data_IF_188683551502
#
_entry.id   IF_188683551502
#
_cell.length_a   1.000
_cell.length_b   1.000
_cell.length_c   1.000
_cell.angle_alpha   90.00
_cell.angle_beta   90.00
_cell.angle_gamma   90.00
#
_symmetry.space_group_name_H-M   'P 1'
#
loop_
_entity.id
_entity.type
_entity.pdbx_description
1 polymer ?
#
# COMPACT_ATOMS: atom_id res chain seq x y z
N UNK A 1 -25.61 -23.22 7.54
CA UNK A 1 -24.24 -24.07 7.92
C UNK A 1 -23.29 -23.45 6.41
N UNK A 2 -22.38 -22.75 6.72
CA UNK A 2 -21.33 -22.37 5.02
C UNK A 2 -20.89 -23.98 4.83
N UNK A 3 -21.04 -24.40 4.09
CA UNK A 3 -19.84 -25.26 3.71
C UNK A 3 -18.46 -24.95 3.14
N UNK A 4 -17.16 -25.58 3.36
CA UNK A 4 -16.09 -25.36 2.98
C UNK A 4 -15.91 -25.77 1.38
N UNK A 5 -15.56 -24.82 0.73
CA UNK A 5 -15.42 -24.83 -0.75
C UNK A 5 -14.02 -24.35 -1.27
N UNK A 6 -13.28 -25.41 -2.27
CA UNK A 6 -12.47 -24.92 -3.17
C UNK A 6 -12.41 -23.79 -3.55
N UNK A 7 -10.37 -23.14 -4.00
CA UNK A 7 -10.53 -21.28 -4.48
C UNK A 7 -12.12 -21.36 -5.97
N UNK A 8 -12.08 -22.48 -6.70
CA UNK A 8 -13.22 -22.63 -7.44
C UNK A 8 -14.71 -22.47 -6.82
N UNK A 9 -14.90 -22.62 -5.78
CA UNK A 9 -16.07 -22.15 -5.22
C UNK A 9 -16.68 -23.97 -5.21
N UNK A 10 -16.39 -25.11 -5.28
CA UNK A 10 -16.30 -26.18 -5.46
C UNK A 10 -16.65 -26.75 -3.65
N UNK A 11 -17.62 -27.61 -3.52
CA UNK A 11 -18.16 -27.75 -2.02
C UNK A 11 -17.12 -29.13 -1.69
N UNK A 12 -16.50 -28.56 -0.63
CA UNK A 12 -15.38 -30.17 0.02
C UNK A 12 -16.21 -31.33 0.61
N UNK A 13 -16.42 -32.27 0.40
CA UNK A 13 -17.29 -33.56 0.75
C UNK A 13 -16.30 -33.71 2.28
N UNK A 14 -14.93 -34.01 1.78
CA UNK A 14 -14.03 -34.66 2.96
C UNK A 14 -12.91 -33.85 3.00
N UNK A 15 -12.62 -33.13 4.20
CA UNK A 15 -11.34 -32.71 4.46
C UNK A 15 -9.97 -33.07 5.44
N UNK A 16 -10.32 -34.03 5.71
CA UNK A 16 -9.99 -34.61 7.23
C UNK A 16 -9.11 -36.31 6.45
N UNK A 17 -9.45 -36.38 5.89
CA UNK A 17 -8.69 -37.86 5.09
C UNK A 17 -8.37 -37.60 3.49
N UNK A 18 -6.54 -37.80 2.86
CA UNK A 18 -6.18 -37.70 2.05
C UNK A 18 -6.34 -39.10 1.37
N UNK A 19 -6.35 -38.86 0.12
CA UNK A 19 -5.79 -40.37 -1.00
C UNK A 19 -4.91 -40.98 -0.64
N UNK A 20 -4.77 -41.82 -1.23
CA UNK A 20 -3.86 -43.53 -0.36
C UNK A 20 -3.89 -44.10 -1.45
N UNK A 21 -2.53 -44.13 -1.45
CA UNK A 21 -1.79 -45.70 -2.19
C UNK A 21 -2.41 -46.71 -1.17
N UNK A 22 -3.42 -47.46 -1.18
CA UNK A 22 -3.78 -48.31 -0.79
C UNK A 22 -3.89 -47.79 0.99
N UNK A 23 -4.82 -48.99 1.83
CA UNK A 23 -5.27 -48.56 3.45
C UNK A 23 -3.44 -47.79 4.22
N UNK A 24 -2.53 -48.39 4.04
CA UNK A 24 -1.38 -48.20 5.04
C UNK A 24 -0.18 -47.51 4.07
N UNK A 25 -0.96 -47.21 2.45
CA UNK A 25 0.10 -46.44 1.10
C UNK A 25 0.22 -44.80 1.80
N UNK A 26 1.46 -44.05 1.22
CA UNK A 26 1.39 -42.78 1.08
C UNK A 26 0.11 -42.41 0.73
N UNK A 27 0.26 -40.54 0.97
CA UNK A 27 -1.04 -40.13 0.70
C UNK A 27 -0.21 -39.59 -1.26
N UNK A 28 -1.14 -39.20 -2.10
CA UNK A 28 -1.19 -38.97 -3.51
C UNK A 28 -0.88 -37.50 -3.56
N UNK A 29 -0.45 -37.05 -4.33
CA UNK A 29 -0.26 -36.09 -4.82
C UNK A 29 -1.25 -35.13 -5.92
N UNK A 30 -2.31 -36.59 -6.20
CA UNK A 30 -3.25 -36.23 -7.26
C UNK A 30 -4.55 -36.02 -6.30
N UNK A 31 -4.39 -35.70 -4.88
CA UNK A 31 -5.33 -35.59 -4.10
C UNK A 31 -5.46 -33.67 -4.62
N UNK A 32 -6.49 -33.25 -5.06
CA UNK A 32 -6.47 -31.85 -5.10
C UNK A 32 -6.76 -30.98 -4.08
N UNK A 33 -7.75 -31.82 -3.11
CA UNK A 33 -8.37 -31.37 -1.72
C UNK A 33 -6.86 -30.96 -0.48
N UNK A 34 -6.24 -31.87 -0.75
CA UNK A 34 -4.71 -32.46 0.14
C UNK A 34 -3.64 -31.20 -0.10
N UNK A 35 -3.54 -30.63 -1.66
CA UNK A 35 -2.84 -30.14 -2.26
C UNK A 35 -3.17 -28.36 -1.82
N UNK A 36 -4.69 -28.45 -2.28
CA UNK A 36 -5.00 -26.57 -2.05
C UNK A 36 -4.88 -26.61 -0.14
N UNK A 37 -5.53 -27.27 0.60
CA UNK A 37 -5.24 -27.11 1.75
C UNK A 37 -4.14 -27.03 2.69
N UNK A 38 -3.30 -27.25 2.00
CA UNK A 38 -1.42 -27.30 1.97
C UNK A 38 -1.21 -25.91 1.75
N UNK A 39 -1.61 -25.59 0.13
CA UNK A 39 -0.86 -24.26 -0.01
C UNK A 39 -1.71 -23.12 0.30
N UNK A 40 -2.85 -23.54 0.83
CA UNK A 40 -3.47 -22.31 1.58
C UNK A 40 -3.04 -22.19 2.80
N UNK A 41 -2.91 -22.91 3.38
CA UNK A 41 -2.13 -22.69 5.16
C UNK A 41 -1.09 -22.60 4.94
N UNK A 42 0.12 -22.50 4.07
CA UNK A 42 1.25 -22.23 3.56
C UNK A 42 1.48 -20.92 3.61
N UNK A 43 0.19 -20.38 2.73
CA UNK A 43 -0.14 -18.73 2.76
C UNK A 43 -0.60 -17.92 3.41
N UNK A 44 -0.62 -18.88 5.09
CA UNK A 44 -1.66 -17.77 5.87
C UNK A 44 -1.15 -16.69 6.29
N UNK A 45 -0.12 -16.79 6.57
CA UNK A 45 1.29 -16.16 6.81
C UNK A 45 2.34 -15.19 5.98
N UNK A 46 1.56 -14.30 6.10
CA UNK A 46 1.99 -12.88 4.35
C UNK A 46 3.39 -12.51 5.52
N UNK A 47 4.51 -12.69 4.86
CA UNK A 47 5.80 -11.39 5.38
C UNK A 47 5.41 -10.47 5.78
N UNK A 48 5.74 -9.74 6.25
CA UNK A 48 5.89 -8.03 6.50
C UNK A 48 6.35 -7.51 5.15
N UNK A 49 5.27 -6.38 4.67
CA UNK A 49 6.12 -5.33 3.44
C UNK A 49 7.39 -5.25 3.84
N UNK A 50 8.06 -4.95 2.77
CA UNK A 50 9.49 -4.54 2.66
C UNK A 50 9.73 -3.09 3.16
N UNK A 51 8.77 -2.02 2.99
CA UNK A 51 8.21 -0.70 3.89
C UNK A 51 7.08 -0.80 3.78
N UNK A 52 5.96 0.26 4.92
CA UNK A 52 4.65 0.75 5.22
C UNK A 52 4.21 -0.58 5.84
N UNK A 53 4.98 -1.18 6.67
CA UNK A 53 4.57 -2.53 7.25
C UNK A 53 3.48 -2.68 8.39
N UNK A 54 4.06 -1.13 9.07
CA UNK A 54 2.99 -1.07 9.87
C UNK A 54 2.24 0.67 9.41
N UNK A 55 0.41 0.07 9.89
CA UNK A 55 -0.56 1.00 9.29
C UNK A 55 -1.93 0.76 9.71
N UNK A 56 -2.89 1.02 9.53
CA UNK A 56 -4.15 1.23 10.08
C UNK A 56 -4.86 2.18 8.38
N UNK A 57 -6.24 1.26 8.58
CA UNK A 57 -7.18 1.70 7.33
C UNK A 57 -8.40 1.65 7.95
N UNK A 58 -9.35 3.29 7.14
CA UNK A 58 -10.50 3.24 6.89
C UNK A 58 -10.93 2.58 6.27
N UNK A 59 -12.61 2.78 6.12
CA UNK A 59 -13.54 2.79 5.19
C UNK A 59 -14.11 3.79 4.48
N UNK A 60 -14.60 4.27 3.66
CA UNK A 60 -15.27 5.19 3.61
C UNK A 60 -16.10 5.47 2.20
N UNK A 61 -16.22 6.77 1.40
CA UNK A 61 -16.50 6.69 0.29
C UNK A 61 -15.85 8.08 -0.25
N UNK A 62 -16.08 7.99 -1.59
CA UNK A 62 -15.48 9.20 -2.83
C UNK A 62 -17.15 9.99 -2.91
N UNK A 63 -17.15 10.80 -3.04
CA UNK A 63 -17.83 11.67 -3.61
C UNK A 63 -17.50 13.07 -4.46
N UNK A 64 -17.92 12.68 -5.78
CA UNK A 64 -17.67 13.64 -6.86
C UNK A 64 -18.20 14.62 -6.38
N UNK A 65 -17.70 16.13 -6.86
CA UNK A 65 -18.42 17.23 -6.58
C UNK A 65 -18.22 17.95 -7.44
N UNK A 66 -17.62 18.07 -8.75
CA UNK A 66 -17.70 18.48 -10.09
C UNK A 66 -16.85 17.57 -10.71
N UNK A 67 -18.09 17.48 -12.29
CA UNK A 67 -17.95 16.62 -12.90
C UNK A 67 -16.35 17.02 -13.69
N UNK A 68 -15.31 15.93 -14.32
CA UNK A 68 -14.74 16.01 -15.40
C UNK A 68 -14.85 15.23 -16.44
N UNK A 69 -15.81 15.08 -16.94
CA UNK A 69 -16.38 14.45 -18.32
C UNK A 69 -15.32 14.90 -19.45
N UNK A 70 -14.98 16.13 -18.90
CA UNK A 70 -13.96 16.87 -20.46
C UNK A 70 -12.74 16.39 -20.58
N UNK A 71 -12.22 16.08 -19.18
CA UNK A 71 -10.63 15.22 -19.67
C UNK A 71 -10.91 13.68 -19.32
N UNK A 72 -12.44 12.98 -19.05
CA UNK A 72 -11.86 11.44 -18.94
C UNK A 72 -13.28 10.70 -18.80
N UNK A 73 -13.01 9.54 -19.00
CA UNK A 73 -14.46 8.62 -19.57
C UNK A 73 -14.81 8.05 -18.18
N UNK A 74 -14.24 7.79 -17.26
CA UNK A 74 -14.08 7.13 -16.07
C UNK A 74 -15.14 8.10 -15.35
N UNK A 75 -16.48 7.14 -15.10
CA UNK A 75 -17.56 7.08 -14.65
C UNK A 75 -18.10 7.81 -12.95
N UNK A 76 -16.44 7.00 -12.22
CA UNK A 76 -16.13 8.42 -10.75
C UNK A 76 -15.78 9.18 -10.67
N UNK A 77 -15.41 9.64 -11.92
CA UNK A 77 -14.86 11.03 -11.79
C UNK A 77 -15.87 12.13 -13.10
N UNK A 78 -17.38 11.58 -13.02
CA UNK A 78 -18.06 12.13 -14.25
C UNK A 78 -19.29 12.13 -13.31
N UNK A 79 -20.00 11.32 -12.81
CA UNK A 79 -21.04 11.06 -11.93
C UNK A 79 -21.29 12.57 -10.60
N UNK A 80 -21.66 13.37 -10.67
CA UNK A 80 -21.81 14.38 -9.70
C UNK A 80 -22.33 14.00 -8.17
N UNK A 81 -22.17 13.88 -7.21
CA UNK A 81 -22.77 13.45 -6.02
C UNK A 81 -23.30 11.89 -6.01
N UNK A 82 -22.50 11.05 -6.43
CA UNK A 82 -22.08 9.82 -6.61
C UNK A 82 -21.18 9.65 -5.20
N UNK A 83 -21.37 8.85 -4.11
CA UNK A 83 -20.89 7.87 -3.64
C UNK A 83 -20.07 6.61 -3.82
N UNK A 84 -19.10 6.65 -4.15
CA UNK A 84 -18.38 5.09 -4.65
C UNK A 84 -17.47 4.84 -3.05
N UNK A 85 -17.57 3.76 -3.03
CA UNK A 85 -17.14 2.82 -1.81
C UNK A 85 -15.15 3.05 -1.55
N UNK A 86 -14.69 3.33 -0.84
CA UNK A 86 -13.64 4.27 -0.42
C UNK A 86 -12.98 2.88 0.72
N UNK A 87 -11.48 2.41 0.34
CA UNK A 87 -10.55 1.98 1.57
C UNK A 87 -9.29 2.76 1.48
N UNK A 88 -9.30 3.50 2.82
CA UNK A 88 -7.52 4.32 2.90
C UNK A 88 -6.91 3.20 3.91
N UNK A 89 -5.34 3.65 3.62
CA UNK A 89 -4.15 3.42 4.80
C UNK A 89 -3.26 3.94 4.53
N UNK A 90 -2.85 4.38 5.90
CA UNK A 90 -1.95 5.17 6.42
C UNK A 90 -1.21 3.91 7.07
N UNK A 91 0.59 4.73 6.86
CA UNK A 91 1.37 3.67 7.49
C UNK A 91 2.76 4.75 7.27
N UNK A 92 3.37 4.08 8.30
CA UNK A 92 4.85 4.36 8.26
C UNK A 92 5.83 3.85 7.24
N UNK A 93 6.85 4.04 7.39
CA UNK A 93 7.67 3.74 5.91
C UNK A 93 9.20 2.90 6.66
N UNK A 94 9.83 2.77 7.35
CA UNK A 94 11.01 2.42 8.12
C UNK A 94 10.73 1.52 9.41
N UNK A 95 9.55 2.00 9.83
CA UNK A 95 9.44 0.64 10.78
C UNK A 95 8.78 -0.50 10.85
N UNK A 96 9.52 -1.69 11.20
CA UNK A 96 8.29 -2.85 11.03
C UNK A 96 7.17 -2.76 11.83
N UNK A 97 6.22 -4.16 11.13
CA UNK A 97 4.65 -4.17 11.56
C UNK A 97 4.45 -3.80 13.02
N UNK A 98 5.54 -3.98 14.02
CA UNK A 98 5.33 -4.15 15.73
C UNK A 98 5.83 -2.79 16.21
N UNK A 99 6.15 -1.92 15.28
CA UNK A 99 6.69 -0.48 15.51
C UNK A 99 5.77 0.18 15.80
N UNK A 100 5.73 1.38 16.48
CA UNK A 100 4.96 2.47 16.97
C UNK A 100 4.62 3.48 15.95
N UNK A 101 3.86 4.30 15.81
CA UNK A 101 3.34 5.11 15.54
C UNK A 101 4.02 6.84 15.19
N UNK A 102 4.54 6.82 16.38
CA UNK A 102 5.25 8.06 16.46
C UNK A 102 6.45 8.60 16.34
N UNK A 103 7.42 7.61 15.78
CA UNK A 103 8.58 8.04 15.10
C UNK A 103 8.19 8.99 14.08
N UNK A 104 9.63 10.57 13.76
CA UNK A 104 9.35 11.00 12.64
C UNK A 104 9.59 10.03 11.70
N UNK A 105 9.28 9.91 10.49
CA UNK A 105 9.08 9.35 9.44
C UNK A 105 7.98 9.87 8.36
N UNK A 106 8.17 9.48 6.68
CA UNK A 106 6.97 9.62 5.90
C UNK A 106 6.11 9.03 6.03
N UNK A 107 5.13 9.13 6.06
CA UNK A 107 3.56 8.59 5.80
C UNK A 107 3.28 8.34 4.54
N UNK A 108 2.76 7.02 4.05
CA UNK A 108 2.04 6.42 2.88
C UNK A 108 0.43 7.00 3.36
N UNK A 109 0.24 7.16 2.38
CA UNK A 109 -1.19 7.13 2.03
C UNK A 109 -1.48 6.58 0.76
N UNK A 110 -2.10 5.34 0.69
CA UNK A 110 -3.00 4.46 -0.05
C UNK A 110 -4.57 4.85 -0.19
N UNK A 111 -5.11 5.28 -1.16
CA UNK A 111 -6.39 5.01 -1.24
C UNK A 111 -6.75 3.34 -2.52
N UNK A 112 -7.81 2.77 -2.09
CA UNK A 112 -8.66 2.29 -3.00
C UNK A 112 -10.09 2.74 -3.20
N UNK A 113 -10.74 2.68 -4.29
CA UNK A 113 -11.48 3.50 -5.17
C UNK A 113 -12.37 2.24 -6.02
N UNK A 114 -13.70 1.50 -4.90
CA UNK A 114 -14.43 0.65 -6.00
C UNK A 114 -14.96 1.07 -6.50
N UNK A 115 -14.77 1.21 -7.97
CA UNK A 115 -15.64 1.95 -9.19
C UNK A 115 -16.58 0.14 -9.89
N UNK A 116 -17.49 0.98 -10.65
CA UNK A 116 -18.25 -0.01 -11.14
C UNK A 116 -17.13 -0.56 -12.90
N UNK A 117 -16.32 0.38 -12.67
CA UNK A 117 -15.70 -0.54 -14.17
C UNK A 117 -13.88 -0.91 -13.62
N UNK A 118 -14.03 -1.53 -12.28
CA UNK A 118 -12.96 -2.19 -11.71
C UNK A 118 -12.53 -1.44 -10.26
N UNK A 119 -11.31 -1.60 -9.72
CA UNK A 119 -10.76 -0.99 -8.65
C UNK A 119 -9.72 0.20 -9.09
N UNK A 120 -9.97 1.12 -8.71
CA UNK A 120 -8.83 2.21 -8.61
C UNK A 120 -7.92 2.16 -7.49
N UNK A 121 -6.66 1.94 -7.50
CA UNK A 121 -5.71 2.38 -6.43
C UNK A 121 -4.72 2.90 -6.51
N UNK A 122 -4.98 4.37 -5.65
CA UNK A 122 -3.76 5.56 -5.89
C UNK A 122 -2.93 5.19 -4.31
N UNK A 123 -1.38 5.11 -4.62
CA UNK A 123 -0.41 4.93 -3.91
C UNK A 123 0.17 6.06 -3.77
N UNK A 124 0.41 6.82 -2.75
CA UNK A 124 1.15 8.29 -2.63
C UNK A 124 1.60 7.75 -0.79
N UNK A 125 2.11 9.22 -0.93
CA UNK A 125 2.95 9.66 0.87
C UNK A 125 2.34 10.68 0.99
N UNK A 126 2.76 11.40 2.06
CA UNK A 126 2.16 12.37 2.92
C UNK A 126 3.92 13.62 2.36
N UNK A 127 4.33 13.29 1.57
CA UNK A 127 5.51 14.62 0.48
C UNK A 127 5.24 14.55 -0.60
N UNK A 128 5.27 15.74 -1.08
CA UNK A 128 5.17 16.15 -3.11
C UNK A 128 6.06 15.49 -3.74
N UNK A 129 6.87 15.39 -3.19
CA UNK A 129 8.31 14.52 -3.98
C UNK A 129 8.77 13.16 -3.54
N UNK A 130 9.49 12.32 -3.93
CA UNK A 130 10.30 11.46 -3.67
C UNK A 130 11.63 11.31 -3.42
N UNK A 131 12.54 10.30 -2.87
CA UNK A 131 14.03 10.82 -2.75
C UNK A 131 14.49 10.07 -4.18
N UNK A 132 14.39 9.20 -4.88
CA UNK A 132 15.03 8.42 -5.82
C UNK A 132 14.16 8.87 -6.71
N UNK A 133 14.80 8.82 -8.24
CA UNK A 133 13.86 9.14 -9.58
C UNK A 133 14.42 7.82 -10.37
N UNK A 134 15.54 7.33 -10.24
CA UNK A 134 15.73 5.74 -10.66
C UNK A 134 15.37 4.73 -9.44
N UNK A 135 14.40 3.47 -10.31
CA UNK A 135 14.06 2.28 -9.36
C UNK A 135 14.83 1.57 -8.63
N UNK A 136 16.38 1.45 -9.39
CA UNK A 136 17.67 0.44 -9.24
C UNK A 136 18.29 1.14 -7.66
N UNK A 137 18.17 2.57 -7.42
CA UNK A 137 18.01 2.98 -5.90
C UNK A 137 17.30 2.75 -4.79
N UNK A 138 15.98 1.92 -5.14
CA UNK A 138 14.86 1.84 -4.42
C UNK A 138 15.69 0.23 -3.18
N UNK A 139 16.51 -0.87 -3.59
CA UNK A 139 16.86 -1.29 -2.65
C UNK A 139 17.86 -0.64 -1.55
N UNK A 140 18.76 0.50 -2.18
CA UNK A 140 19.77 1.32 -1.27
C UNK A 140 19.46 1.85 -0.58
N UNK A 141 18.15 2.68 -0.72
CA UNK A 141 17.59 3.55 0.28
C UNK A 141 17.00 2.65 1.21
N UNK A 142 16.19 1.61 1.23
CA UNK A 142 15.80 1.12 1.96
C UNK A 142 16.79 0.57 2.91
N UNK A 143 17.62 -0.13 2.15
CA UNK A 143 18.91 -0.82 3.20
C UNK A 143 19.29 0.69 4.29
N UNK A 144 19.59 1.61 3.79
CA UNK A 144 19.63 2.79 4.02
C UNK A 144 18.84 3.16 5.70
N UNK A 145 17.90 3.00 5.94
CA UNK A 145 16.71 3.25 6.84
C UNK A 145 16.01 2.31 7.32
N UNK A 146 16.71 1.18 6.82
CA UNK A 146 15.16 -0.01 7.37
C UNK A 146 16.53 -0.33 8.41
N UNK A 147 15.78 -2.01 9.16
CA UNK A 147 16.66 -2.44 10.37
C UNK A 147 17.07 -3.39 9.36
N UNK A 148 18.46 -4.27 10.36
CA UNK A 148 19.43 -5.07 9.12
C UNK A 148 18.76 -6.15 8.43
N UNK A 149 19.06 -6.86 7.76
CA UNK A 149 18.03 -8.10 7.49
C UNK A 149 17.67 -9.18 8.03
N UNK A 150 19.20 -9.24 8.94
CA UNK A 150 19.83 -10.78 9.62
C UNK A 150 18.79 -10.09 11.24
N UNK A 151 18.21 -9.32 11.78
CA UNK A 151 17.86 -9.06 13.13
C UNK A 151 16.86 -7.79 13.24
N UNK A 152 15.26 -8.47 13.88
CA UNK A 152 14.55 -7.05 13.61
C UNK A 152 14.57 -5.60 14.61
N UNK A 153 15.47 -5.67 15.35
CA UNK A 153 16.38 -4.23 16.17
C UNK A 153 17.67 -4.15 16.09
N UNK A 154 17.51 -2.61 16.24
CA UNK A 154 16.49 -1.62 16.53
C UNK A 154 15.81 -1.49 15.31
N UNK A 155 14.84 -0.86 15.82
CA UNK A 155 13.94 -0.58 14.53
C UNK A 155 14.69 0.29 13.73
N UNK A 156 14.64 0.49 12.42
CA UNK A 156 15.24 1.54 11.32
C UNK A 156 16.37 2.34 12.04
N UNK A 157 17.57 1.31 12.71
CA UNK A 157 18.66 1.53 13.02
C UNK A 157 19.68 2.13 11.95
N UNK A 158 19.62 1.83 11.04
CA UNK A 158 20.31 2.43 10.15
C UNK A 158 19.71 4.18 9.45
N UNK A 159 18.37 4.46 9.93
CA UNK A 159 18.08 5.41 9.56
C UNK A 159 19.06 7.21 10.78
N UNK A 160 19.78 6.23 11.44
CA UNK A 160 20.40 7.87 12.13
C UNK A 160 22.01 7.83 11.70
N UNK A 161 22.72 7.02 11.01
CA UNK A 161 24.11 7.07 10.00
C UNK A 161 23.91 6.38 8.54
N UNK A 162 23.56 5.30 8.18
CA UNK A 162 23.46 5.23 6.71
C UNK A 162 22.64 5.88 5.92
N UNK A 163 21.83 6.30 6.48
CA UNK A 163 20.80 6.97 5.28
C UNK A 163 21.67 8.60 5.44
N UNK A 164 22.21 9.10 6.41
CA UNK A 164 23.05 10.56 5.83
C UNK A 164 24.37 10.09 4.75
N UNK A 165 24.80 9.14 5.17
CA UNK A 165 25.49 8.39 4.22
C UNK A 165 24.75 8.49 3.03
N UNK A 166 23.87 7.73 2.58
CA UNK A 166 23.29 7.81 1.29
C UNK A 166 22.72 8.90 0.89
N UNK A 167 22.25 10.16 1.73
CA UNK A 167 21.84 11.31 1.30
C UNK A 167 23.22 12.32 0.65
N UNK A 168 24.39 11.79 1.16
CA UNK A 168 25.73 12.68 1.13
C UNK A 168 26.37 12.67 -0.57
N UNK A 169 25.75 10.78 -0.82
CA UNK A 169 26.45 10.17 -2.04
C UNK A 169 25.01 10.44 -3.20
N UNK A 170 24.04 10.81 -2.61
CA UNK A 170 22.81 10.73 -3.74
C UNK A 170 22.06 12.10 -3.25
N UNK A 171 22.63 13.80 -3.92
CA UNK A 171 22.39 14.36 -3.89
C UNK A 171 20.75 14.76 -4.22
N UNK A 172 20.04 14.06 -5.16
CA UNK A 172 18.49 14.01 -5.07
C UNK A 172 18.02 14.07 -4.44
N UNK A 173 18.14 13.41 -3.01
CA UNK A 173 17.47 13.03 -2.21
C UNK A 173 17.23 14.49 -1.54
N UNK A 174 17.65 15.45 -1.30
CA UNK A 174 17.81 16.55 0.14
C UNK A 174 16.59 17.28 -0.29
N UNK A 175 15.90 17.37 -1.28
CA UNK A 175 14.30 17.38 -1.43
C UNK A 175 13.57 16.87 -0.60
N UNK A 176 13.33 15.71 -0.94
CA UNK A 176 12.45 14.43 0.42
C UNK A 176 13.07 14.55 1.39
N UNK A 177 14.21 14.80 1.77
CA UNK A 177 14.45 14.45 3.29
C UNK A 177 14.86 15.79 3.70
N UNK A 178 14.96 16.99 3.28
CA UNK A 178 14.04 18.71 3.56
C UNK A 178 12.79 18.50 4.15
N UNK A 179 12.12 17.60 3.55
CA UNK A 179 10.76 16.94 4.33
C UNK A 179 10.42 15.92 4.99
N UNK A 180 11.16 15.30 5.16
CA UNK A 180 11.34 13.82 6.04
C UNK A 180 11.85 15.09 7.42
N UNK A 181 12.47 15.62 7.73
CA UNK A 181 13.16 16.66 8.46
C UNK A 181 12.19 17.60 9.18
N UNK A 182 11.08 18.15 8.25
CA UNK A 182 10.03 18.96 8.41
C UNK A 182 8.97 18.35 9.65
N UNK A 183 8.35 19.57 10.20
CA UNK A 183 7.11 18.66 10.90
C UNK A 183 5.57 17.90 10.22
N UNK A 184 6.15 18.17 8.68
CA UNK A 184 5.28 16.89 7.69
C UNK A 184 5.39 15.65 8.12
N UNK A 185 6.59 15.38 8.69
CA UNK A 185 6.84 13.97 9.41
C UNK A 185 6.55 13.34 10.83
N UNK A 186 6.14 14.47 10.88
CA UNK A 186 5.86 14.44 12.99
C UNK A 186 4.21 14.34 13.21
N UNK A 187 3.17 14.64 11.95
CA UNK A 187 1.70 15.01 12.27
C UNK A 187 0.82 14.44 13.34
N UNK A 188 -0.05 15.32 14.00
CA UNK A 188 -0.39 15.21 15.30
C UNK A 188 -1.62 13.62 15.33
N UNK A 189 -1.88 13.65 14.19
CA UNK A 189 -3.06 12.94 13.71
C UNK A 189 -3.46 12.39 12.10
N UNK A 190 -3.41 10.96 11.69
CA UNK A 190 -3.32 10.72 10.31
C UNK A 190 -4.58 11.42 9.16
N UNK A 191 -5.32 12.09 10.35
CA UNK A 191 -6.75 12.39 9.50
C UNK A 191 -6.02 14.42 9.52
N UNK A 192 -4.88 14.32 9.68
CA UNK A 192 -4.32 16.18 9.16
C UNK A 192 -2.89 15.76 8.51
N UNK A 193 -2.72 14.55 7.82
CA UNK A 193 -1.84 14.88 6.64
C UNK A 193 -2.42 14.74 5.41
N UNK A 194 -1.82 15.69 4.47
CA UNK A 194 -1.52 15.74 3.11
C UNK A 194 -1.43 13.96 2.60
N UNK A 195 -2.03 13.36 1.35
CA UNK A 195 -1.50 12.53 0.50
C UNK A 195 -1.13 13.05 -0.87
N UNK A 196 0.10 12.78 -1.77
CA UNK A 196 0.40 13.44 -2.96
C UNK A 196 0.74 12.06 -3.73
N UNK A 197 -0.16 11.69 -5.10
CA UNK A 197 -0.20 11.35 -5.91
C UNK A 197 1.30 11.40 -6.52
N UNK A 198 2.57 11.05 -6.48
CA UNK A 198 3.57 11.93 -7.23
C UNK A 198 3.67 11.58 -8.92
N UNK A 199 3.20 10.45 -9.10
CA UNK A 199 3.61 10.04 -10.82
C UNK A 199 2.35 10.65 -11.41
N UNK A 200 2.81 11.51 -12.47
CA UNK A 200 1.41 11.79 -13.38
C UNK A 200 1.02 10.70 -14.04
N UNK A 201 -0.33 10.79 -14.03
CA UNK A 201 -1.56 9.91 -15.04
C UNK A 201 -2.16 10.90 -15.85
N UNK A 202 -2.41 10.45 -17.17
CA UNK A 202 -3.22 10.65 -17.99
C UNK A 202 -4.77 10.50 -18.19
N UNK A 203 -5.47 11.73 -17.85
CA UNK A 203 -6.93 11.12 -18.52
C UNK A 203 -6.68 11.15 -20.06
N UNK A 204 -7.73 9.99 -20.68
CA UNK A 204 -8.24 10.37 -21.96
C UNK A 204 -10.10 10.63 -22.06
N UNK A 205 -10.51 11.68 -22.43
CA UNK A 205 -11.90 11.78 -22.90
C UNK A 205 -12.40 11.08 -24.37
N UNK A 206 -13.72 11.45 -23.98
CA UNK A 206 -14.77 10.75 -25.49
C UNK A 206 -13.96 10.58 -26.37
N UNK A 207 -13.46 12.07 -26.77
CA UNK A 207 -12.98 12.51 -28.24
C UNK A 207 -11.15 11.89 -28.32
N UNK A 208 -10.81 11.03 -27.15
CA UNK A 208 -9.30 10.65 -27.76
C UNK A 208 -8.21 11.47 -27.28
N UNK A 209 -8.51 12.79 -26.39
CA UNK A 209 -7.95 14.01 -26.34
C UNK A 209 -7.24 13.08 -24.96
N UNK A 210 -6.02 13.77 -24.69
CA UNK A 210 -5.29 13.33 -23.55
C UNK A 210 -4.95 14.65 -22.32
N UNK A 211 -4.62 14.68 -21.18
CA UNK A 211 -4.30 15.73 -20.43
C UNK A 211 -3.94 15.00 -19.24
N UNK A 212 -2.52 15.45 -18.84
CA UNK A 212 -1.70 14.88 -17.31
C UNK A 212 -2.85 15.65 -15.91
N UNK A 213 -2.58 14.78 -15.19
CA UNK A 213 -3.00 15.03 -13.93
C UNK A 213 -2.40 14.03 -12.62
N UNK A 214 -1.85 14.92 -11.76
CA UNK A 214 -2.02 14.44 -10.26
C UNK A 214 -2.77 14.41 -9.38
N UNK A 215 -3.03 13.25 -8.21
CA UNK A 215 -3.41 13.24 -7.18
C UNK A 215 -3.08 13.91 -5.85
N UNK A 216 -4.25 15.03 -5.32
CA UNK A 216 -3.47 16.06 -3.93
C UNK A 216 -4.69 15.68 -2.69
N UNK A 217 -4.50 15.24 -1.95
CA UNK A 217 -5.50 14.72 -0.99
C UNK A 217 -5.39 15.80 -0.17
N UNK A 218 -6.06 16.84 0.46
CA UNK A 218 -6.24 17.46 1.40
C UNK A 218 -7.34 17.33 2.82
N UNK A 219 -6.38 17.21 3.87
CA UNK A 219 -6.98 16.76 5.19
C UNK A 219 -8.28 17.99 5.36
N UNK A 220 -9.86 17.89 5.77
CA UNK A 220 -10.59 19.12 5.92
C UNK A 220 -10.03 19.87 7.35
N UNK A 221 -9.27 18.76 8.54
CA UNK A 221 -8.80 19.65 9.62
C UNK A 221 -7.73 20.34 9.63
N UNK A 222 -7.12 20.52 7.95
CA UNK A 222 -5.84 21.37 8.25
C UNK A 222 -4.40 20.20 8.54
N UNK A 223 -3.55 20.56 8.03
CA UNK A 223 -2.19 20.20 8.78
C UNK A 223 -2.09 20.90 9.83
N UNK A 224 -1.80 19.60 10.91
CA UNK A 224 -1.22 19.83 12.00
C UNK A 224 -0.12 18.48 12.49
N UNK A 225 0.63 19.66 13.42
CA UNK A 225 1.98 18.48 13.63
C UNK A 225 1.96 18.24 15.45
N UNK A 226 3.01 17.70 16.19
CA UNK A 226 3.11 17.73 17.54
C UNK A 226 4.29 19.10 17.73
#
# INVERSE_FOLDING_TARGET
STNLTTQQGIVIADNQNSLKAGRRGPALLEDFILREKITHFDHERIPERVVHARGTAAHGYFELTKSLEQFTTAKVLTEVGKQTPLFARFSTVAGGAGSIDTPRDIRGFAVKIYTEEGNWDLVGNNTPVFFIQDAIKFPDIIHAVKMEPDRGFPQAASAHDTFYDFISLNPETLHNYLWAMSDRAIPRSLRMIEGFGIHSYRFINTQGESVFFRYHWRPRLQLQSH
#
